data_IF_211129768675
#
_entry.id   IF_211129768675
#
_cell.length_a   1.000
_cell.length_b   1.000
_cell.length_c   1.000
_cell.angle_alpha   90.00
_cell.angle_beta   90.00
_cell.angle_gamma   90.00
#
_symmetry.space_group_name_H-M   'P 1'
#
loop_
_entity.id
_entity.type
_entity.pdbx_description
1 polymer ?
#
# COMPACT_ATOMS: atom_id res chain seq x y z
N UNK A 1 -0.53 3.66 3.43
CA UNK A 1 0.12 3.56 2.07
C UNK A 1 2.00 3.07 2.08
N UNK A 2 2.78 3.55 2.48
CA UNK A 2 4.06 3.69 2.14
C UNK A 2 4.06 1.70 2.44
N UNK A 3 3.30 1.43 3.54
CA UNK A 3 3.41 -0.37 4.18
C UNK A 3 3.13 -1.23 3.22
N UNK A 4 2.05 -0.66 2.05
CA UNK A 4 1.57 -1.59 1.27
C UNK A 4 2.34 -2.20 0.54
N UNK A 5 3.32 -0.72 -0.36
CA UNK A 5 4.07 -0.58 -1.86
C UNK A 5 5.42 -1.25 -1.57
N UNK A 6 6.11 -0.48 -0.28
CA UNK A 6 7.32 -1.02 -0.23
C UNK A 6 7.23 -2.96 0.22
N UNK A 7 6.30 -3.40 1.20
CA UNK A 7 6.10 -4.56 1.50
C UNK A 7 5.91 -6.08 0.48
N UNK A 8 5.26 -5.21 -0.51
CA UNK A 8 5.25 -5.99 -1.79
C UNK A 8 6.20 -6.74 -2.88
N UNK A 9 6.87 -5.28 -2.86
CA UNK A 9 8.37 -5.42 -3.48
C UNK A 9 9.62 -5.77 -2.70
N UNK A 10 9.13 -6.11 -1.08
CA UNK A 10 10.38 -6.49 -0.51
C UNK A 10 10.20 -8.11 -0.40
N UNK A 11 9.02 -8.64 -0.62
CA UNK A 11 8.16 -10.51 -1.18
C UNK A 11 9.03 -10.74 -2.41
N UNK A 12 8.72 -9.74 -3.38
CA UNK A 12 9.31 -9.54 -4.73
C UNK A 12 10.75 -10.45 -4.99
N UNK A 13 11.33 -8.96 -4.00
CA UNK A 13 12.66 -9.07 -4.05
C UNK A 13 13.77 -10.25 -3.35
N UNK A 14 13.01 -10.46 -2.05
CA UNK A 14 13.05 -12.10 -1.63
C UNK A 14 12.95 -13.28 -2.15
N UNK A 15 12.04 -13.24 -3.02
CA UNK A 15 11.70 -14.29 -3.89
C UNK A 15 12.76 -14.66 -4.93
N UNK A 16 12.64 -13.68 -5.96
CA UNK A 16 13.79 -13.59 -7.22
C UNK A 16 15.21 -14.40 -6.32
N UNK A 17 15.86 -13.94 -5.65
CA UNK A 17 17.07 -14.22 -5.48
C UNK A 17 16.51 -15.65 -4.46
N UNK A 18 15.70 -16.12 -4.14
CA UNK A 18 15.42 -17.77 -3.36
C UNK A 18 15.34 -18.48 -5.09
N UNK A 19 14.73 -17.92 -6.12
CA UNK A 19 14.94 -19.06 -7.42
C UNK A 19 15.69 -19.03 -7.93
N UNK A 20 16.32 -17.94 -7.94
CA UNK A 20 17.64 -17.81 -8.56
C UNK A 20 19.37 -17.30 -7.29
N UNK A 21 19.92 -18.18 -6.94
CA UNK A 21 20.89 -17.57 -5.97
C UNK A 21 22.08 -16.94 -6.89
N UNK A 22 22.29 -16.63 -7.95
CA UNK A 22 23.09 -16.07 -8.90
C UNK A 22 22.59 -14.56 -9.24
N UNK A 23 21.45 -14.17 -8.77
CA UNK A 23 20.83 -12.88 -8.76
C UNK A 23 21.26 -11.97 -7.49
N UNK A 24 22.03 -10.78 -8.05
CA UNK A 24 21.84 -9.65 -6.78
C UNK A 24 20.55 -8.77 -7.03
N UNK A 25 19.89 -8.70 -5.91
CA UNK A 25 19.06 -7.65 -5.63
C UNK A 25 19.86 -6.69 -4.63
N UNK A 26 19.37 -5.20 -5.56
CA UNK A 26 19.76 -3.76 -4.55
C UNK A 26 18.35 -3.11 -4.46
N UNK A 27 18.07 -3.16 -2.81
CA UNK A 27 16.96 -2.22 -2.82
C UNK A 27 17.21 -0.75 -2.46
N UNK A 28 16.93 0.43 -2.87
CA UNK A 28 17.37 1.54 -2.87
C UNK A 28 16.32 2.15 -1.91
N UNK A 29 16.48 2.86 -0.97
CA UNK A 29 15.13 3.21 0.12
C UNK A 29 15.35 4.50 0.67
N UNK A 30 14.74 5.22 1.52
CA UNK A 30 15.07 6.54 2.40
C UNK A 30 15.29 5.92 4.00
N UNK A 31 16.07 6.20 4.58
CA UNK A 31 16.09 6.43 6.10
C UNK A 31 15.21 6.26 6.81
N UNK A 32 13.95 6.29 7.17
CA UNK A 32 12.95 6.16 7.64
C UNK A 32 12.07 4.67 7.25
N UNK A 33 12.32 4.13 5.84
CA UNK A 33 12.17 3.06 5.71
C UNK A 33 12.81 1.75 5.89
N UNK A 34 14.52 2.26 5.72
CA UNK A 34 15.57 1.00 5.92
C UNK A 34 15.24 0.26 6.56
N UNK A 35 14.85 0.01 8.26
CA UNK A 35 15.31 -1.03 9.35
C UNK A 35 13.20 -1.79 8.77
N UNK A 36 12.06 -0.81 8.42
CA UNK A 36 11.33 -1.85 8.00
C UNK A 36 11.63 -2.98 6.72
N UNK A 37 12.22 -2.27 5.82
CA UNK A 37 12.21 -3.09 4.31
C UNK A 37 13.85 -4.15 5.16
N UNK A 38 14.35 -3.88 5.55
CA UNK A 38 14.93 -5.31 5.93
C UNK A 38 14.52 -5.91 6.90
N UNK A 39 13.87 -5.55 7.70
CA UNK A 39 12.64 -6.98 8.57
C UNK A 39 11.86 -7.31 7.53
N UNK A 40 11.33 -6.71 6.38
CA UNK A 40 10.10 -7.19 5.76
C UNK A 40 10.42 -8.17 4.70
N UNK A 41 11.97 -8.10 4.30
CA UNK A 41 12.46 -9.20 3.13
C UNK A 41 12.82 -10.10 3.97
N UNK A 42 13.41 -10.02 5.62
CA UNK A 42 14.13 -10.76 6.09
C UNK A 42 12.77 -11.57 6.59
N UNK A 43 12.04 -11.70 7.30
CA UNK A 43 10.87 -12.09 7.30
C UNK A 43 9.97 -13.22 5.98
N UNK A 44 10.49 -12.74 5.09
CA UNK A 44 10.26 -13.81 3.80
C UNK A 44 10.94 -14.98 3.48
N UNK A 45 12.35 -15.00 4.41
CA UNK A 45 13.27 -16.03 3.94
C UNK A 45 13.44 -16.47 5.24
N UNK A 46 14.41 -17.62 5.28
CA UNK A 46 15.08 -18.71 6.24
C UNK A 46 16.07 -18.29 6.80
N UNK A 47 15.95 -17.97 8.24
CA UNK A 47 17.24 -17.41 9.07
C UNK A 47 18.40 -18.43 9.12
N UNK A 48 19.55 -17.75 8.92
CA UNK A 48 20.56 -17.71 8.38
C UNK A 48 20.77 -18.18 7.22
N UNK A 49 20.13 -17.82 6.16
CA UNK A 49 20.41 -18.45 4.68
C UNK A 49 21.57 -17.11 4.45
N UNK A 50 22.62 -17.87 3.74
CA UNK A 50 23.00 -16.53 2.28
C UNK A 50 22.56 -15.98 1.71
N UNK A 51 21.17 -16.01 1.48
CA UNK A 51 21.08 -15.02 0.49
C UNK A 51 20.43 -14.13 1.32
N UNK A 52 19.80 -14.05 2.32
CA UNK A 52 19.24 -13.09 3.30
C UNK A 52 20.51 -12.10 3.49
N UNK A 53 21.65 -12.83 3.62
CA UNK A 53 22.76 -11.97 3.97
C UNK A 53 23.34 -11.15 2.79
N UNK A 54 23.23 -11.43 1.42
CA UNK A 54 22.92 -10.95 0.31
C UNK A 54 22.06 -9.52 -0.01
N UNK A 55 20.96 -10.15 0.42
CA UNK A 55 19.73 -9.07 0.43
C UNK A 55 20.20 -7.88 1.56
N UNK A 56 20.38 -8.57 2.75
CA UNK A 56 20.15 -7.15 3.94
C UNK A 56 21.61 -6.35 3.51
N UNK A 57 22.77 -7.55 3.23
CA UNK A 57 24.32 -6.61 2.51
C UNK A 57 23.72 -5.70 1.49
N UNK A 58 22.53 -5.46 0.71
CA UNK A 58 22.20 -4.68 -0.38
C UNK A 58 21.10 -3.98 -0.06
N UNK A 59 20.16 -3.47 0.78
CA UNK A 59 19.61 -2.71 1.11
C UNK A 59 20.03 -1.76 2.12
N UNK A 60 19.82 -0.86 1.43
CA UNK A 60 20.47 0.89 1.75
C UNK A 60 19.42 1.98 1.45
N UNK A 61 19.52 2.94 2.56
CA UNK A 61 19.24 3.92 2.53
C UNK A 61 20.12 5.02 1.68
N UNK A 62 19.73 5.57 0.52
CA UNK A 62 20.28 7.03 -0.77
C UNK A 62 20.34 8.02 0.20
N UNK A 63 19.21 8.49 0.81
CA UNK A 63 19.11 9.75 1.97
C UNK A 63 18.99 9.66 3.06
N UNK A 64 19.90 9.91 3.50
CA UNK A 64 20.13 10.50 5.42
C UNK A 64 18.49 10.75 5.96
N UNK A 65 18.23 10.93 7.25
CA UNK A 65 17.23 11.47 7.36
C UNK A 65 16.85 12.79 7.30
N UNK A 66 15.71 13.74 6.75
CA UNK A 66 15.81 15.63 6.37
C UNK A 66 14.49 15.70 7.00
N UNK A 67 14.75 16.64 7.41
CA UNK A 67 13.44 17.43 7.69
C UNK A 67 12.32 17.43 6.30
N UNK A 68 11.46 17.71 6.51
CA UNK A 68 10.10 18.21 5.35
C UNK A 68 8.76 17.55 5.10
N UNK A 69 8.02 18.00 4.61
CA UNK A 69 6.66 17.23 4.39
C UNK A 69 6.74 16.01 3.21
N UNK A 70 5.78 14.93 3.47
CA UNK A 70 6.06 14.03 1.67
C UNK A 70 6.58 14.45 0.63
N UNK A 71 6.31 15.58 0.08
CA UNK A 71 6.57 15.87 -1.23
C UNK A 71 8.05 15.90 -1.47
N UNK A 72 8.73 16.87 -0.35
CA UNK A 72 9.73 17.38 -0.15
C UNK A 72 10.82 15.81 -0.18
N UNK A 73 10.43 15.50 0.75
CA UNK A 73 11.02 14.35 1.07
C UNK A 73 11.25 13.69 0.03
N UNK A 74 10.33 13.20 -0.87
CA UNK A 74 10.59 12.50 -2.66
C UNK A 74 11.18 13.35 -3.49
N UNK A 75 11.49 14.69 -2.92
CA UNK A 75 12.59 15.30 -3.99
C UNK A 75 13.74 14.85 -3.90
N UNK A 76 13.95 14.98 -2.31
CA UNK A 76 15.65 15.13 -1.97
C UNK A 76 15.97 13.38 -2.25
N UNK A 77 14.56 12.65 -2.14
CA UNK A 77 14.97 10.95 -2.48
C UNK A 77 15.53 10.72 -3.91
N UNK A 78 14.93 11.48 -4.97
CA UNK A 78 14.83 11.43 -6.37
C UNK A 78 16.02 11.89 -7.11
N UNK A 79 16.79 12.98 -6.22
CA UNK A 79 18.25 13.45 -6.39
C UNK A 79 19.17 12.46 -5.89
N UNK A 80 19.12 11.67 -4.52
CA UNK A 80 19.89 11.16 -4.13
C UNK A 80 19.90 10.11 -5.28
N UNK A 81 18.70 8.66 -5.29
CA UNK A 81 18.45 7.97 -5.95
C UNK A 81 19.12 8.37 -7.80
N UNK A 82 19.62 9.37 -8.35
CA UNK A 82 19.71 9.81 -9.89
C UNK A 82 20.89 9.10 -9.24
N UNK A 83 21.98 9.66 -8.39
CA UNK A 83 23.72 9.51 -8.08
C UNK A 83 23.94 8.21 -7.67
N UNK A 84 23.01 7.68 -6.71
CA UNK A 84 23.20 5.80 -6.51
C UNK A 84 22.58 5.02 -7.84
N UNK A 85 21.99 5.54 -8.69
CA UNK A 85 21.85 4.65 -9.66
C UNK A 85 22.91 4.75 -11.12
N UNK A 86 23.78 5.57 -10.80
CA UNK A 86 24.76 5.93 -11.86
C UNK A 86 25.62 5.13 -11.15
N UNK A 87 26.12 5.30 -9.64
CA UNK A 87 27.09 4.85 -8.84
C UNK A 87 27.12 2.95 -9.22
N UNK A 88 25.58 2.34 -9.21
CA UNK A 88 25.34 0.91 -9.58
C UNK A 88 26.16 0.45 -11.35
N UNK A 89 25.45 1.53 -11.99
CA UNK A 89 25.28 1.47 -13.89
C UNK A 89 26.48 1.35 -13.42
N UNK A 90 28.24 2.22 -13.34
CA UNK A 90 29.03 2.05 -13.09
C UNK A 90 30.05 0.89 -12.39
N UNK A 91 28.94 0.17 -11.60
CA UNK A 91 29.84 -1.00 -11.00
C UNK A 91 30.44 -0.47 -9.86
N UNK A 92 29.96 0.53 -8.85
CA UNK A 92 31.51 1.13 -8.17
C UNK A 92 30.54 0.51 -7.03
N UNK A 93 31.37 0.83 -6.01
CA UNK A 93 30.75 -0.03 -4.16
C UNK A 93 29.94 1.52 -3.96
N UNK A 94 28.78 1.07 -3.25
CA UNK A 94 27.96 2.34 -2.89
C UNK A 94 27.84 1.95 -1.17
N UNK A 95 27.80 3.49 -0.60
CA UNK A 95 27.66 3.87 0.79
C UNK A 95 26.36 3.57 1.29
N UNK A 96 25.48 3.50 2.23
CA UNK A 96 24.41 3.80 2.80
C UNK A 96 24.39 4.89 4.05
N UNK A 97 23.63 5.82 3.25
CA UNK A 97 23.22 7.31 3.90
C UNK A 97 23.24 7.07 5.31
N UNK A 98 22.45 6.52 6.06
CA UNK A 98 21.77 6.22 7.05
C UNK A 98 23.32 5.30 8.26
N UNK A 99 23.67 4.42 7.78
CA UNK A 99 24.56 3.68 8.24
C UNK A 99 25.81 3.61 8.20
N UNK A 100 26.43 4.59 7.04
CA UNK A 100 27.93 4.68 6.60
C UNK A 100 28.33 3.17 6.28
N UNK A 101 27.37 2.03 6.30
CA UNK A 101 27.87 1.23 5.59
C UNK A 101 28.33 0.94 4.45
N UNK A 102 29.48 0.55 3.67
CA UNK A 102 29.98 0.74 2.51
C UNK A 102 29.57 -0.51 1.89
N UNK A 103 29.03 -1.08 0.37
CA UNK A 103 28.80 -2.34 0.01
C UNK A 103 29.19 -2.15 -1.00
N UNK A 104 30.87 -3.37 -1.34
CA UNK A 104 31.11 -3.59 -2.60
C UNK A 104 30.56 -3.48 -3.88
N UNK A 105 31.52 -3.10 -5.01
CA UNK A 105 30.96 -3.22 -6.38
C UNK A 105 29.63 -4.71 -6.76
N UNK A 106 28.52 -4.47 -7.56
CA UNK A 106 27.54 -5.23 -7.84
C UNK A 106 28.32 -5.47 -9.33
N UNK A 107 27.54 -6.20 -10.38
CA UNK A 107 27.17 -6.34 -11.61
C UNK A 107 26.38 -5.10 -12.20
N UNK A 108 26.71 -4.49 -13.05
CA UNK A 108 25.31 -3.06 -13.49
C UNK A 108 23.92 -3.91 -13.39
N UNK A 109 22.87 -2.91 -13.85
CA UNK A 109 21.62 -3.54 -13.19
C UNK A 109 21.00 -3.73 -14.47
N UNK A 110 20.51 -4.98 -14.68
CA UNK A 110 20.12 -5.21 -15.95
C UNK A 110 18.60 -5.71 -16.05
N UNK A 111 17.89 -5.19 -15.36
CA UNK A 111 16.36 -4.43 -14.99
C UNK A 111 16.39 -3.70 -13.63
N UNK A 112 15.41 -2.78 -13.87
CA UNK A 112 15.16 -1.83 -12.75
C UNK A 112 13.71 -1.65 -12.29
N UNK A 113 13.09 -1.80 -10.93
CA UNK A 113 11.41 -1.99 -10.82
C UNK A 113 11.72 -0.68 -9.95
N UNK A 114 10.65 0.17 -10.56
CA UNK A 114 10.00 1.01 -9.85
C UNK A 114 8.98 1.57 -9.57
N UNK A 115 8.71 1.77 -8.31
CA UNK A 115 7.18 1.79 -8.04
C UNK A 115 6.70 2.81 -8.67
N UNK A 116 5.66 2.87 -9.10
CA UNK A 116 4.84 4.00 -10.20
C UNK A 116 4.36 5.13 -9.74
N UNK A 117 5.10 5.06 -8.35
CA UNK A 117 4.77 7.17 -8.04
C UNK A 117 5.96 7.40 -8.53
N UNK A 118 6.95 7.31 -8.67
CA UNK A 118 8.23 7.36 -8.50
C UNK A 118 8.73 7.84 -10.49
N UNK A 119 7.59 8.89 -10.65
CA UNK A 119 8.26 9.40 -11.98
C UNK A 119 9.56 9.95 -12.06
N UNK A 120 10.49 10.59 -11.01
CA UNK A 120 11.86 11.16 -11.13
C UNK A 120 12.71 10.15 -11.26
N UNK A 121 12.33 9.52 -10.49
CA UNK A 121 13.76 8.09 -10.55
C UNK A 121 12.98 7.23 -11.74
N UNK A 122 12.18 6.93 -12.54
CA UNK A 122 12.36 6.87 -14.09
C UNK A 122 12.54 7.56 -14.94
N UNK A 123 12.52 9.27 -14.62
CA UNK A 123 13.51 10.26 -16.17
C UNK A 123 14.84 10.26 -15.56
N UNK A 124 15.22 9.94 -14.00
CA UNK A 124 16.75 10.25 -13.82
C UNK A 124 17.35 8.29 -14.48
N UNK A 125 16.88 7.55 -14.17
CA UNK A 125 17.28 6.18 -14.83
C UNK A 125 17.63 6.12 -16.32
N UNK A 126 16.58 6.96 -17.55
CA UNK A 126 16.13 6.62 -18.51
C UNK A 126 17.23 7.88 -19.31
N UNK A 127 17.40 8.87 -18.57
CA UNK A 127 19.19 9.90 -18.69
C UNK A 127 20.13 9.09 -18.68
N UNK A 128 20.38 8.52 -17.82
CA UNK A 128 21.62 8.03 -17.65
C UNK A 128 21.81 6.15 -18.63
N UNK A 129 21.00 5.66 -18.42
CA UNK A 129 21.09 4.26 -19.19
C UNK A 129 20.35 4.48 -20.58
N UNK A 130 19.12 5.09 -21.04
CA UNK A 130 18.48 5.44 -21.73
C UNK A 130 17.27 4.21 -21.77
N UNK A 131 17.93 3.55 -23.36
CA UNK A 131 16.64 1.85 -22.98
C UNK A 131 17.32 1.14 -22.77
N UNK A 132 18.75 0.85 -22.43
CA UNK A 132 20.02 -0.14 -22.32
C UNK A 132 19.30 -1.03 -21.29
N UNK A 133 18.52 -0.29 -20.15
CA UNK A 133 18.42 -1.32 -18.84
C UNK A 133 16.69 -1.34 -19.03
N UNK A 134 15.68 -2.60 -19.11
CA UNK A 134 14.62 -2.52 -19.02
C UNK A 134 14.15 -1.84 -17.55
N UNK A 135 13.01 -1.15 -17.96
CA UNK A 135 12.10 -0.47 -16.65
C UNK A 135 10.87 -1.31 -16.21
N UNK A 136 10.77 -1.82 -14.84
CA UNK A 136 9.34 -2.39 -14.58
C UNK A 136 8.64 -1.71 -13.48
N UNK A 137 7.71 -1.32 -13.83
CA UNK A 137 6.72 -0.38 -13.63
C UNK A 137 6.09 -0.87 -12.13
N UNK A 138 6.75 -1.06 -10.79
CA UNK A 138 5.56 -1.51 -9.65
C UNK A 138 4.31 -0.94 -9.54
N UNK A 139 3.36 -1.51 -9.46
CA UNK A 139 2.30 -1.46 -9.54
C UNK A 139 1.30 -1.76 -8.57
N UNK A 140 1.54 -1.55 -7.39
CA UNK A 140 0.49 -2.64 -6.21
C UNK A 140 -0.58 -2.26 -6.05
N UNK A 141 -1.45 -2.00 -6.94
CA UNK A 141 -2.96 -1.80 -6.99
C UNK A 141 -3.47 -1.85 -8.53
N UNK A 142 -4.80 -1.81 -8.08
CA UNK A 142 -5.41 -2.20 -8.79
C UNK A 142 -5.36 -1.28 -10.44
N UNK A 143 -5.25 -1.70 -11.83
CA UNK A 143 -5.74 -1.12 -12.84
C UNK A 143 -6.53 -0.15 -13.15
N UNK A 144 -7.49 0.07 -12.43
CA UNK A 144 -8.81 0.83 -12.77
C UNK A 144 -8.27 1.70 -11.93
N UNK A 145 -7.63 1.64 -10.40
CA UNK A 145 -6.85 3.02 -10.14
C UNK A 145 -5.76 3.99 -10.81
N UNK A 146 -5.42 2.74 -11.33
CA UNK A 146 -4.17 4.10 -12.64
C UNK A 146 -4.76 4.69 -13.55
N UNK A 147 -5.90 3.88 -13.99
CA UNK A 147 -7.08 4.84 -15.07
C UNK A 147 -7.68 5.71 -14.36
N UNK A 148 -8.16 5.91 -12.74
CA UNK A 148 -8.28 6.80 -12.33
C UNK A 148 -7.80 8.06 -12.44
N UNK A 149 -6.88 7.99 -11.58
CA UNK A 149 -5.51 8.90 -11.57
C UNK A 149 -4.12 9.24 -12.90
N UNK A 150 -4.04 8.46 -13.26
CA UNK A 150 -3.48 9.20 -14.62
C UNK A 150 -3.92 8.63 -15.86
N UNK A 151 -5.38 8.26 -16.09
CA UNK A 151 -5.76 7.45 -17.29
C UNK A 151 -6.60 9.60 -17.64
N UNK A 152 -6.88 9.72 -18.80
CA UNK A 152 -7.34 10.97 -19.64
C UNK A 152 -8.98 10.81 -19.00
N UNK A 153 -9.57 12.03 -19.28
CA UNK A 153 -11.01 12.34 -18.95
C UNK A 153 -12.10 11.68 -19.15
N UNK A 154 -12.22 11.30 -20.47
CA UNK A 154 -12.84 10.47 -20.97
C UNK A 154 -13.04 8.74 -20.81
N UNK A 155 -11.63 8.50 -19.89
CA UNK A 155 -11.83 7.07 -19.38
C UNK A 155 -12.43 7.40 -18.26
N UNK A 156 -12.36 8.35 -17.71
CA UNK A 156 -12.58 8.18 -15.72
C UNK A 156 -11.28 8.73 -14.75
N UNK A 157 -10.31 9.28 -15.99
CA UNK A 157 -9.22 9.55 -15.05
C UNK A 157 -9.41 11.10 -14.99
N UNK A 158 -8.20 11.58 -14.04
CA UNK A 158 -7.73 12.94 -13.65
C UNK A 158 -8.10 13.90 -14.75
N UNK A 159 -7.16 13.56 -15.62
CA UNK A 159 -6.72 14.45 -17.17
C UNK A 159 -5.20 15.19 -16.73
N UNK A 160 -5.43 15.97 -16.59
CA UNK A 160 -4.04 17.54 -16.47
C UNK A 160 -4.19 17.49 -14.69
N UNK A 161 -3.54 16.60 -14.52
CA UNK A 161 -3.81 16.81 -13.04
C UNK A 161 -2.77 18.08 -12.40
N UNK A 162 -1.93 18.86 -12.99
CA UNK A 162 -1.04 19.71 -12.71
C UNK A 162 -2.21 20.87 -12.78
N UNK A 163 -2.54 21.06 -13.86
CA UNK A 163 -3.87 22.17 -14.30
C UNK A 163 -4.89 22.69 -13.40
N UNK A 164 -5.22 21.53 -13.02
CA UNK A 164 -6.16 21.50 -11.99
C UNK A 164 -5.51 22.23 -10.91
N UNK A 165 -4.86 21.51 -9.79
CA UNK A 165 -3.40 22.16 -8.94
C UNK A 165 -3.34 23.55 -9.16
N UNK A 166 -3.33 23.77 -10.25
CA UNK A 166 -2.49 25.22 -10.37
C UNK A 166 -3.86 26.07 -10.70
N UNK A 167 -5.24 26.07 -11.13
CA UNK A 167 -6.31 26.75 -10.88
C UNK A 167 -6.53 27.04 -9.80
N UNK A 168 -6.54 25.63 -8.20
CA UNK A 168 -6.97 25.79 -7.32
C UNK A 168 -6.16 26.54 -6.77
N UNK A 169 -5.04 26.67 -6.47
CA UNK A 169 -4.03 27.06 -5.80
C UNK A 169 -4.38 29.08 -6.77
N UNK A 170 -4.49 28.99 -7.69
CA UNK A 170 -4.91 30.20 -8.08
C UNK A 170 -6.41 31.20 -7.71
N UNK A 171 -7.41 29.93 -7.29
CA UNK A 171 -8.45 30.48 -6.57
C UNK A 171 -8.44 30.36 -5.11
N UNK A 172 -7.80 29.88 -4.37
CA UNK A 172 -7.97 30.19 -3.47
C UNK A 172 -6.63 30.46 -2.20
N UNK A 173 -5.49 31.06 -3.11
CA UNK A 173 -3.65 31.24 -3.00
C UNK A 173 -3.63 30.09 -1.85
N UNK A 174 -3.63 28.82 -1.74
CA UNK A 174 -3.56 28.09 -1.26
C UNK A 174 -1.82 27.29 -1.83
N UNK A 175 -0.74 27.00 -1.15
CA UNK A 175 0.01 26.47 -1.62
C UNK A 175 0.14 25.44 -2.38
N UNK A 176 0.36 25.22 -3.89
CA UNK A 176 -0.12 24.20 -4.72
C UNK A 176 0.41 22.50 -4.41
N UNK A 177 0.97 22.49 -3.35
CA UNK A 177 2.10 21.37 -2.12
C UNK A 177 0.51 20.91 -2.10
N UNK A 178 -0.02 21.77 -0.95
CA UNK A 178 -1.13 21.33 -0.24
C UNK A 178 -2.45 21.14 -1.00
N UNK A 179 -2.29 21.74 -1.52
CA UNK A 179 -3.44 21.18 -2.68
C UNK A 179 -3.34 19.84 -3.59
N UNK A 180 -2.74 19.83 -4.06
CA UNK A 180 -2.00 18.50 -4.75
C UNK A 180 -1.93 17.05 -3.62
N UNK A 181 -1.51 17.82 -2.64
CA UNK A 181 -1.86 16.08 -1.11
C UNK A 181 -3.36 16.30 -0.86
N UNK A 182 -4.00 17.38 -0.82
CA UNK A 182 -5.66 17.02 -0.55
C UNK A 182 -6.30 16.32 -1.83
N UNK A 183 -6.07 17.08 -3.06
CA UNK A 183 -6.76 16.34 -4.60
C UNK A 183 -6.30 14.69 -4.52
N UNK A 184 -4.91 14.94 -4.26
CA UNK A 184 -4.07 13.33 -4.77
C UNK A 184 -4.66 11.92 -3.23
N UNK A 185 -4.92 12.43 -2.64
CA UNK A 185 -5.27 11.53 -1.44
C UNK A 185 -5.61 11.44 -0.26
N UNK A 186 -6.91 12.95 -0.51
CA UNK A 186 -7.81 13.02 0.55
C UNK A 186 -7.37 13.41 1.61
N UNK A 187 -8.48 13.85 2.66
CA UNK A 187 -7.67 14.02 4.05
C UNK A 187 -6.98 12.55 4.81
N UNK A 188 -5.28 12.12 4.43
CA UNK A 188 -4.81 10.99 4.82
C UNK A 188 -5.00 10.23 5.77
N UNK A 189 -5.66 9.22 5.40
CA UNK A 189 -5.77 7.92 5.82
C UNK A 189 -6.35 7.79 7.16
N UNK A 190 -6.50 8.82 8.11
CA UNK A 190 -6.87 8.28 9.32
C UNK A 190 -7.94 9.67 9.47
N UNK A 191 -8.83 9.39 9.86
CA UNK A 191 -10.15 10.69 10.51
C UNK A 191 -9.26 12.07 11.54
N UNK A 192 -8.52 12.56 10.64
CA UNK A 192 -7.35 13.40 11.92
C UNK A 192 -8.26 14.50 11.84
N UNK A 193 -8.80 14.78 10.82
CA UNK A 193 -9.79 15.93 10.64
C UNK A 193 -11.37 16.01 12.11
N UNK A 194 -11.57 14.47 12.01
CA UNK A 194 -13.23 14.32 12.75
C UNK A 194 -12.51 12.96 13.52
N UNK A 195 -11.80 12.90 14.45
CA UNK A 195 -11.39 11.23 15.15
C UNK A 195 -12.31 10.90 16.28
N UNK A 196 -13.43 12.12 16.84
CA UNK A 196 -14.88 11.61 17.36
C UNK A 196 -15.57 10.32 16.42
N UNK A 197 -15.95 10.36 15.10
CA UNK A 197 -16.24 9.64 14.34
C UNK A 197 -15.89 8.27 14.85
N UNK A 198 -14.53 8.05 15.05
CA UNK A 198 -13.83 6.49 15.65
C UNK A 198 -14.06 6.35 16.85
N UNK A 199 -14.46 7.47 17.48
CA UNK A 199 -14.97 7.56 19.04
C UNK A 199 -15.95 6.60 19.26
N UNK A 200 -16.97 7.65 18.70
CA UNK A 200 -18.82 7.24 18.22
C UNK A 200 -19.01 6.02 17.85
N UNK A 201 -18.12 5.20 16.95
CA UNK A 201 -18.56 3.68 16.50
C UNK A 201 -17.70 2.68 17.21
N UNK A 202 -16.63 2.69 18.06
CA UNK A 202 -16.16 1.94 19.34
C UNK A 202 -17.01 2.01 20.25
N UNK A 203 -17.89 3.60 20.92
CA UNK A 203 -18.16 3.30 21.87
C UNK A 203 -19.82 3.07 22.08
N UNK A 204 -20.45 2.66 20.18
CA UNK A 204 -21.95 2.06 20.16
C UNK A 204 -21.14 0.42 20.02
N UNK A 205 -20.30 -0.05 19.86
CA UNK A 205 -19.97 -1.34 19.70
C UNK A 205 -19.59 -1.62 21.26
N UNK A 206 -18.86 -0.50 22.60
CA UNK A 206 -18.99 -1.27 23.60
C UNK A 206 -20.89 -0.81 24.20
N UNK A 207 -21.55 0.15 24.09
CA UNK A 207 -22.63 0.37 24.47
C UNK A 207 -23.46 -1.01 24.33
N UNK A 208 -23.64 -1.30 23.07
CA UNK A 208 -24.43 -2.49 22.70
C UNK A 208 -23.55 -4.27 22.77
N UNK A 209 -22.64 -4.20 23.50
CA UNK A 209 -22.12 -5.17 24.13
C UNK A 209 -21.83 -6.28 23.32
N UNK A 210 -21.29 -5.18 22.19
CA UNK A 210 -20.65 -6.43 20.56
C UNK A 210 -19.25 -6.40 20.46
N UNK A 211 -18.99 -7.87 20.47
CA UNK A 211 -17.78 -8.11 21.01
C UNK A 211 -16.90 -7.32 19.46
N UNK A 212 -15.54 -7.27 19.58
CA UNK A 212 -15.33 -6.26 18.09
C UNK A 212 -13.71 -6.18 18.07
N UNK A 213 -12.95 -6.23 17.38
CA UNK A 213 -11.74 -6.54 16.64
C UNK A 213 -11.51 -5.29 15.95
N UNK A 214 -10.65 -4.09 16.23
CA UNK A 214 -9.78 -2.91 16.06
C UNK A 214 -9.00 -3.00 15.30
N UNK A 215 -8.84 -3.38 13.93
CA UNK A 215 -7.46 -3.33 13.11
C UNK A 215 -7.23 -1.89 12.85
N UNK A 216 -6.27 -1.90 13.23
CA UNK A 216 -5.04 -0.34 12.95
C UNK A 216 -4.09 -0.50 11.95
N UNK A 217 -4.06 -0.46 10.50
CA UNK A 217 -2.70 -0.80 10.21
C UNK A 217 -1.55 0.42 9.70
N UNK A 218 -2.49 1.63 10.20
CA UNK A 218 -1.70 2.74 9.45
C UNK A 218 -0.27 3.27 10.84
N UNK A 219 0.06 3.39 10.06
CA UNK A 219 1.70 3.93 10.49
C UNK A 219 1.76 5.21 11.25
N UNK A 220 0.77 5.71 11.06
CA UNK A 220 -0.06 7.26 11.60
C UNK A 220 -1.31 7.14 12.79
N UNK A 221 -1.63 5.87 12.96
CA UNK A 221 -3.09 5.79 13.72
C UNK A 221 -2.41 6.34 15.45
N UNK A 222 -3.14 7.35 15.68
CA UNK A 222 -3.03 7.52 16.97
C UNK A 222 -4.07 7.05 17.89
N UNK A 223 -4.14 6.27 18.58
CA UNK A 223 -5.78 5.95 19.57
C UNK A 223 -4.98 6.49 20.51
N UNK A 224 -5.68 6.95 21.29
CA UNK A 224 -5.65 8.03 22.60
C UNK A 224 -5.46 7.16 24.14
N UNK A 225 -4.78 7.03 24.74
CA UNK A 225 -4.12 6.34 25.64
C UNK A 225 -5.36 5.54 26.42
N UNK A 226 -6.72 6.88 26.61
CA UNK A 226 -8.06 6.79 27.50
C UNK A 226 -8.88 5.64 26.73
N UNK A 227 -8.71 5.87 25.37
CA UNK A 227 -9.80 5.37 24.28
C UNK A 227 -8.54 3.58 24.44
N UNK A 228 -8.01 3.19 24.10
CA UNK A 228 -7.19 1.97 24.56
C UNK A 228 -7.21 1.57 26.00
N UNK A 229 -7.29 2.19 27.06
CA UNK A 229 -7.48 1.33 28.14
C UNK A 229 -9.01 0.79 28.37
N UNK A 230 -10.09 2.02 28.16
CA UNK A 230 -11.39 1.36 28.02
C UNK A 230 -11.98 0.76 26.65
N UNK A 231 -11.22 0.23 25.76
CA UNK A 231 -11.58 -0.83 24.94
C UNK A 231 -10.52 -2.11 25.70
N UNK A 232 -9.85 -1.92 26.22
CA UNK A 232 -8.46 -3.17 26.86
C UNK A 232 -9.69 -3.38 27.83
N UNK A 233 -10.05 -2.74 28.56
CA UNK A 233 -10.59 -3.31 30.15
C UNK A 233 -12.26 -3.92 30.15
N UNK A 234 -12.66 -3.30 28.49
CA UNK A 234 -13.84 -3.81 28.28
C UNK A 234 -14.82 -5.52 28.31
N UNK A 235 -13.18 -6.01 27.71
CA UNK A 235 -13.54 -7.29 27.38
C UNK A 235 -14.47 -7.52 26.42
N UNK A 236 -14.48 -6.75 25.60
CA UNK A 236 -15.15 -6.05 24.15
C UNK A 236 -14.62 -6.39 23.18
N UNK A 237 -13.87 -5.48 23.41
CA UNK A 237 -12.95 -5.17 22.22
C UNK A 237 -11.31 -5.45 22.36
N UNK A 238 -10.82 -5.88 20.91
CA UNK A 238 -9.39 -6.34 21.26
C UNK A 238 -8.79 -5.42 19.73
N UNK A 239 -8.13 -4.64 20.10
CA UNK A 239 -6.86 -3.28 19.66
C UNK A 239 -5.58 -4.09 18.76
N UNK A 240 -6.00 -4.18 17.12
CA UNK A 240 -4.63 -5.17 16.69
C UNK A 240 -4.47 -4.41 15.48
N UNK A 241 -2.81 -4.65 14.90
CA UNK A 241 -2.52 -3.58 13.82
C UNK A 241 -2.61 -4.65 12.69
N UNK A 242 -3.02 -5.98 12.74
CA UNK A 242 -3.53 -6.54 12.04
C UNK A 242 -4.89 -8.14 12.40
N UNK A 243 -5.52 -7.94 11.56
CA UNK A 243 -6.86 -8.82 11.73
C UNK A 243 -7.43 -9.25 10.04
N UNK A 244 -7.92 -10.76 9.92
CA UNK A 244 -8.32 -10.72 8.61
C UNK A 244 -9.46 -10.13 8.64
N UNK A 245 -9.86 -9.17 7.38
CA UNK A 245 -10.93 -8.29 7.66
C UNK A 245 -11.53 -8.46 6.35
N UNK A 246 -12.86 -9.58 6.42
CA UNK A 246 -13.89 -9.59 5.77
C UNK A 246 -15.13 -8.33 5.97
N UNK A 247 -14.85 -7.11 6.80
CA UNK A 247 -15.61 -5.97 6.09
C UNK A 247 -14.93 -5.22 5.59
N UNK A 248 -15.30 -4.45 4.88
CA UNK A 248 -14.69 -3.87 4.17
C UNK A 248 -15.08 -2.53 4.24
N UNK A 249 -14.25 -1.45 5.10
CA UNK A 249 -14.37 0.06 4.78
C UNK A 249 -13.92 1.19 3.99
N UNK A 250 -14.00 1.05 2.63
CA UNK A 250 -13.47 1.64 1.51
C UNK A 250 -13.75 2.71 1.65
N UNK A 251 -12.67 3.78 1.72
CA UNK A 251 -12.26 5.32 1.37
C UNK A 251 -11.67 5.93 0.38
N UNK A 252 -10.91 5.37 -0.40
CA UNK A 252 -10.20 5.97 -1.30
C UNK A 252 -9.43 4.79 -2.66
N UNK A 253 -8.93 5.59 -3.51
CA UNK A 253 -8.12 4.66 -3.84
C UNK A 253 -8.44 3.54 -4.35
N UNK A 254 -7.56 2.41 -4.79
CA UNK A 254 -7.87 1.02 -5.11
C UNK A 254 -9.36 0.63 -4.36
N UNK A 255 -9.23 1.05 -2.45
CA UNK A 255 -10.43 0.64 -1.59
C UNK A 255 -11.64 -0.12 -2.26
N UNK A 256 -12.14 1.30 -2.92
CA UNK A 256 -13.84 1.06 -3.47
C UNK A 256 -13.99 -0.15 -4.66
N UNK A 257 -12.86 -0.55 -5.32
CA UNK A 257 -12.37 -1.21 -6.30
C UNK A 257 -12.49 -2.54 -5.65
N UNK A 258 -11.54 -2.50 -4.85
CA UNK A 258 -11.19 -3.74 -4.45
C UNK A 258 -12.19 -4.65 -3.15
N UNK A 259 -12.81 -3.64 -2.63
CA UNK A 259 -14.29 -4.12 -1.90
C UNK A 259 -15.12 -4.33 -2.91
N UNK A 260 -15.49 -4.14 -3.94
CA UNK A 260 -16.65 -4.57 -4.73
C UNK A 260 -16.12 -5.63 -5.72
N UNK A 261 -14.93 -5.82 -5.98
CA UNK A 261 -14.30 -7.22 -6.23
C UNK A 261 -14.56 -9.01 -5.60
N UNK A 262 -14.01 -7.79 -4.11
CA UNK A 262 -14.35 -9.14 -3.03
C UNK A 262 -15.61 -9.66 -2.78
N UNK A 263 -16.64 -8.27 -2.72
CA UNK A 263 -17.82 -8.54 -2.55
C UNK A 263 -18.89 -9.40 -3.64
N UNK A 264 -18.58 -9.06 -5.12
CA UNK A 264 -19.33 -8.86 -5.65
C UNK A 264 -18.59 -10.33 -6.78
N UNK A 265 -17.30 -10.53 -6.49
CA UNK A 265 -16.87 -11.15 -7.31
C UNK A 265 -16.39 -12.86 -6.85
N UNK A 266 -15.65 -12.70 -5.42
CA UNK A 266 -15.48 -13.60 -4.69
C UNK A 266 -16.79 -13.87 -3.59
N UNK A 267 -17.21 -13.25 -3.47
CA UNK A 267 -18.47 -13.18 -2.13
C UNK A 267 -17.55 -13.62 -0.75
N UNK A 268 -16.47 -13.40 -0.45
CA UNK A 268 -16.02 -13.40 0.55
C UNK A 268 -15.74 -12.13 1.53
N UNK A 269 -16.65 -11.33 1.26
CA UNK A 269 -17.05 -10.08 2.46
C UNK A 269 -17.92 -9.18 2.16
N UNK A 270 -17.93 -7.89 2.69
CA UNK A 270 -19.34 -7.10 3.09
C UNK A 270 -18.74 -6.02 3.07
N UNK A 271 -19.54 -4.84 1.96
CA UNK A 271 -18.86 -3.55 1.37
C UNK A 271 -19.56 -2.75 2.27
N UNK A 272 -19.17 -1.67 3.47
CA UNK A 272 -19.75 -0.74 3.84
C UNK A 272 -20.03 0.14 3.14
N UNK A 273 -21.35 0.83 3.25
CA UNK A 273 -22.27 1.86 1.85
C UNK A 273 -22.20 3.49 2.75
N UNK A 274 -22.93 3.37 3.86
CA UNK A 274 -23.51 4.47 4.34
C UNK A 274 -22.16 5.15 5.48
N UNK A 275 -20.94 4.44 5.50
CA UNK A 275 -20.09 5.18 5.82
C UNK A 275 -18.81 6.10 5.14
N UNK A 276 -19.79 5.70 4.05
CA UNK A 276 -18.71 6.93 2.68
C UNK A 276 -19.15 7.91 2.69
N UNK A 277 -18.36 9.11 2.59
CA UNK A 277 -17.96 10.42 2.78
C UNK A 277 -18.05 11.70 1.17
N UNK A 278 -18.22 12.47 0.90
CA UNK A 278 -17.99 12.94 -0.22
C UNK A 278 -18.61 12.99 -1.47
N UNK A 279 -17.78 12.40 -2.33
CA UNK A 279 -18.29 12.02 -3.80
C UNK A 279 -18.40 10.60 -3.22
N UNK A 280 -18.24 10.00 -2.45
CA UNK A 280 -18.80 8.74 -1.93
C UNK A 280 -19.97 8.75 -1.77
N UNK A 281 -20.85 9.32 -1.18
CA UNK A 281 -22.46 9.37 -1.35
C UNK A 281 -23.13 9.66 -2.40
N UNK A 282 -22.36 9.60 -3.41
CA UNK A 282 -23.24 9.27 -4.94
C UNK A 282 -23.73 8.45 -5.53
N UNK A 283 -24.73 7.99 -6.62
CA UNK A 283 -25.07 7.04 -7.32
C UNK A 283 -24.10 5.88 -7.14
N UNK A 284 -24.06 4.45 -6.41
CA UNK A 284 -23.26 3.34 -6.77
C UNK A 284 -23.96 2.18 -8.06
N UNK A 285 -23.46 3.27 -9.47
CA UNK A 285 -24.17 2.27 -10.45
C UNK A 285 -23.81 0.70 -10.82
N UNK A 286 -22.99 0.34 -10.09
CA UNK A 286 -23.15 -1.34 -9.55
C UNK A 286 -23.97 -2.07 -9.57
N UNK A 287 -24.83 -1.61 -8.32
CA UNK A 287 -25.66 -1.84 -7.17
C UNK A 287 -26.92 -1.01 -7.10
N UNK A 288 -27.18 0.05 -7.94
CA UNK A 288 -27.95 1.26 -7.54
C UNK A 288 -28.50 1.89 -6.64
N UNK A 289 -27.33 1.52 -5.65
CA UNK A 289 -27.59 2.17 -4.17
C UNK A 289 -27.14 3.65 -4.02
N UNK A 290 -27.86 4.37 -3.27
CA UNK A 290 -27.26 5.97 -3.07
C UNK A 290 -27.02 5.61 -1.62
N UNK A 291 -26.34 5.39 -0.99
CA UNK A 291 -25.91 6.06 0.11
C UNK A 291 -26.38 7.26 1.20
N UNK A 292 -27.00 7.58 1.97
CA UNK A 292 -27.31 8.49 2.81
C UNK A 292 -26.46 9.32 3.66
N UNK A 293 -25.29 8.69 3.97
CA UNK A 293 -23.98 8.91 4.68
C UNK A 293 -24.62 9.19 6.10
N UNK A 294 -25.99 9.56 6.81
CA UNK A 294 -26.52 9.90 7.91
C UNK A 294 -25.75 9.06 9.27
N UNK A 295 -25.79 8.92 10.60
CA UNK A 295 -25.38 8.49 11.60
C UNK A 295 -26.77 7.43 11.78
N UNK A 296 -28.16 7.49 11.75
CA UNK A 296 -29.25 6.57 11.05
C UNK A 296 -28.99 5.60 10.32
N UNK A 297 -28.26 5.78 8.91
CA UNK A 297 -28.44 5.00 7.98
C UNK A 297 -27.01 3.94 8.40
N UNK A 298 -25.64 4.62 8.95
CA UNK A 298 -24.64 4.00 8.88
C UNK A 298 -25.29 3.00 10.39
N UNK A 299 -25.90 3.09 11.19
CA UNK A 299 -26.46 2.17 12.50
C UNK A 299 -27.30 1.48 12.07
N UNK A 300 -28.06 1.59 10.88
CA UNK A 300 -28.59 0.41 10.50
C UNK A 300 -28.21 -0.34 9.45
N UNK A 301 -27.21 -0.16 8.82
CA UNK A 301 -26.28 -0.80 7.73
C UNK A 301 -25.65 -2.03 9.11
N UNK A 302 -24.45 -1.61 9.78
CA UNK A 302 -24.06 -1.76 10.79
C UNK A 302 -24.65 -3.10 11.43
N UNK A 303 -25.54 -2.89 12.04
CA UNK A 303 -26.99 -4.04 12.25
C UNK A 303 -26.73 -4.95 11.54
N UNK A 304 -27.20 -4.88 10.24
CA UNK A 304 -27.53 -5.66 9.02
C UNK A 304 -26.60 -6.55 9.05
N UNK A 305 -25.24 -5.70 9.13
CA UNK A 305 -24.27 -6.71 8.75
C UNK A 305 -23.21 -7.63 9.28
N UNK A 306 -24.16 -7.08 11.18
CA UNK A 306 -23.70 -8.04 11.78
C UNK A 306 -24.19 -9.04 12.49
N UNK A 307 -25.87 -8.73 12.04
CA UNK A 307 -26.76 -10.32 11.55
C UNK A 307 -26.44 -11.09 10.52
N UNK A 308 -26.08 -10.60 9.45
CA UNK A 308 -25.06 -11.47 8.24
C UNK A 308 -23.88 -12.16 8.39
N UNK A 309 -23.19 -11.44 9.64
CA UNK A 309 -22.30 -12.12 9.81
C UNK A 309 -22.35 -13.18 10.47
N UNK A 310 -23.50 -13.37 11.47
CA UNK A 310 -23.83 -14.23 12.40
C UNK A 310 -24.57 -16.08 11.83
N UNK A 311 -25.41 -15.27 10.55
CA UNK A 311 -26.06 -16.59 9.54
C UNK A 311 -25.16 -16.90 8.61
N UNK A 312 -25.96 -17.57 8.05
CA UNK A 312 -25.35 -18.54 6.71
C UNK A 312 -24.71 -17.88 5.77
N UNK A 313 -25.22 -17.04 5.45
CA UNK A 313 -24.43 -16.02 4.31
C UNK A 313 -22.95 -15.58 5.13
N UNK A 314 -22.59 -15.29 6.39
CA UNK A 314 -21.68 -15.34 7.09
C UNK A 314 -20.76 -16.51 6.85
N UNK A 315 -21.25 -17.35 7.01
CA UNK A 315 -20.84 -18.76 6.89
C UNK A 315 -19.80 -19.09 5.45
N UNK A 316 -21.09 -19.10 4.43
CA UNK A 316 -20.26 -18.99 3.11
C UNK A 316 -19.57 -18.10 3.01
N UNK A 317 -19.49 -16.75 3.45
CA UNK A 317 -18.70 -16.11 3.32
C UNK A 317 -17.03 -16.51 3.42
N UNK A 318 -16.75 -16.77 5.10
CA UNK A 318 -15.80 -17.91 6.00
C UNK A 318 -15.32 -18.94 4.57
N UNK A 319 -16.22 -20.19 4.55
CA UNK A 319 -15.74 -20.97 3.82
C UNK A 319 -15.12 -20.15 2.38
N UNK A 320 -15.82 -19.01 1.75
CA UNK A 320 -15.20 -18.54 0.30
C UNK A 320 -13.95 -18.13 1.09
N UNK A 321 -13.47 -17.64 1.57
CA UNK A 321 -12.34 -17.01 1.91
C UNK A 321 -11.28 -17.78 2.36
N UNK A 322 -11.77 -19.30 3.32
CA UNK A 322 -10.27 -20.35 3.13
C UNK A 322 -10.39 -20.90 1.82
N UNK A 323 -11.34 -21.16 1.07
CA UNK A 323 -11.12 -21.27 -0.41
C UNK A 323 -10.10 -20.82 -1.14
N UNK A 324 -9.94 -19.42 -1.07
CA UNK A 324 -9.23 -18.12 -1.29
C UNK A 324 -7.57 -18.47 -1.04
N UNK A 325 -7.89 -18.41 0.51
CA UNK A 325 -6.37 -18.69 1.15
C UNK A 325 -5.68 -19.99 0.61
N UNK A 326 -6.39 -21.32 0.30
CA UNK A 326 -5.68 -21.72 -0.16
C UNK A 326 -5.34 -21.87 -1.91
N UNK A 327 -6.10 -21.63 -2.75
CA UNK A 327 -5.90 -21.09 -3.76
C UNK A 327 -4.73 -20.66 -4.22
N UNK A 328 -4.70 -19.03 -3.64
CA UNK A 328 -3.48 -17.87 -3.35
C UNK A 328 -2.09 -19.09 -2.94
N UNK A 329 -2.02 -19.62 -1.97
CA UNK A 329 -0.61 -20.66 -1.26
C UNK A 329 -0.48 -21.37 -2.16
N UNK A 330 -1.56 -22.28 -3.47
CA UNK A 330 -0.98 -23.42 -4.52
C UNK A 330 -0.32 -22.42 -5.71
N UNK A 331 -0.93 -21.12 -5.83
CA UNK A 331 -0.23 -20.42 -6.91
C UNK A 331 1.28 -20.11 -6.61
N UNK A 332 1.90 -20.40 -5.34
CA UNK A 332 2.92 -20.26 -4.74
C UNK A 332 3.87 -21.71 -4.65
N UNK A 333 3.34 -22.66 -4.64
CA UNK A 333 3.89 -23.86 -4.88
C UNK A 333 4.83 -23.80 -5.60
N UNK A 334 5.51 -25.37 -5.40
CA UNK A 334 6.23 -25.86 -6.80
C UNK A 334 5.65 -26.56 -8.39
N UNK A 335 5.55 -25.42 -9.12
CA UNK A 335 4.69 -25.76 -10.57
C UNK A 335 3.34 -24.61 -10.42
N UNK A 336 3.11 -23.89 -9.31
CA UNK A 336 2.38 -23.03 -9.18
C UNK A 336 2.53 -21.85 -10.12
N UNK A 337 1.30 -20.89 -10.83
CA UNK A 337 1.46 -20.36 -11.49
C UNK A 337 2.50 -18.87 -11.46
N UNK A 338 2.24 -18.69 -9.87
CA UNK A 338 3.12 -17.11 -9.77
C UNK A 338 4.51 -17.48 -9.54
N UNK A 339 5.05 -18.81 -9.57
CA UNK A 339 6.61 -19.40 -9.36
C UNK A 339 6.77 -19.44 -10.82
N UNK A 340 5.73 -19.88 -11.56
CA UNK A 340 6.13 -20.20 -12.94
C UNK A 340 6.73 -18.78 -13.73
N UNK A 341 5.45 -17.45 -13.30
CA UNK A 341 5.68 -16.32 -13.49
C UNK A 341 7.35 -16.11 -13.42
N UNK A 342 7.86 -16.08 -12.03
CA UNK A 342 8.75 -15.33 -11.19
C UNK A 342 9.73 -16.15 -12.32
N UNK A 343 9.93 -17.48 -12.54
CA UNK A 343 10.94 -18.03 -13.65
C UNK A 343 11.50 -17.76 -14.66
N UNK A 344 9.87 -17.35 -15.66
CA UNK A 344 10.21 -16.82 -16.62
C UNK A 344 10.52 -15.27 -17.00
N UNK A 345 9.84 -14.42 -15.59
CA UNK A 345 10.80 -13.29 -15.34
C UNK A 345 12.22 -12.90 -15.20
N UNK A 346 12.80 -14.33 -14.28
CA UNK A 346 14.02 -14.72 -14.39
C UNK A 346 15.43 -15.07 -15.50
N UNK A 347 14.45 -15.85 -16.20
CA UNK A 347 14.99 -16.22 -17.80
C UNK A 347 14.94 -15.20 -19.18
N UNK A 348 14.19 -14.09 -18.45
CA UNK A 348 13.78 -12.68 -19.10
C UNK A 348 15.18 -12.04 -18.24
N UNK A 349 15.75 -11.78 -17.54
CA UNK A 349 16.21 -10.63 -17.03
C UNK A 349 17.27 -11.36 -16.09
N UNK A 350 17.95 -12.02 -15.77
CA UNK A 350 18.66 -12.51 -15.12
C UNK A 350 19.39 -13.51 -15.42
#
# INVERSE_FOLDING_TARGET
MFSGHARGMCVLAARIVSENPDTTVTILTISDLLEKTRFEVDRQLEQGSPIIERIRRRVLSVLPKVPGNFVQIMGHFAEAYAAAYDTLVKEEPITCAETGTTFGAAPAPSVLVIDFFNLPHLKASRKLTGYSVPIIAWLPCSASLFIHVWGPERLGGYGDFGAKVDAEAALTGRPSADIAEEISFGTIFWPSENPDYLEEVIDALLENKIPFIFSHASPFAKIPAQLSERVNSSALGFLTSWAPQQIFWPFEADQPTGAAHVTENLKAGIELFEVRSGRGLGPIYRNGKTPKGTREAVGEEIRRVLDICKGEEGDQMRRNAERLKVEFRNVWEKGGSAILEVQKFLKDYA
#
